data_IF_625417662478
#
_entry.id   IF_625417662478
#
_cell.length_a   1.000
_cell.length_b   1.000
_cell.length_c   1.000
_cell.angle_alpha   90.00
_cell.angle_beta   90.00
_cell.angle_gamma   90.00
#
_symmetry.space_group_name_H-M   'P 1'
#
loop_
_entity.id
_entity.type
_entity.pdbx_description
1 polymer ?
#
# COMPACT_ATOMS: atom_id res chain seq x y z
N UNK A 1 13.42 43.43 -29.07
CA UNK A 1 14.66 42.02 -29.15
C UNK A 1 13.48 41.00 -29.64
N UNK A 2 13.16 40.79 -30.68
CA UNK A 2 12.06 39.95 -31.42
C UNK A 2 12.47 38.48 -31.64
N UNK A 3 11.75 37.54 -30.36
CA UNK A 3 12.16 35.76 -30.43
C UNK A 3 11.63 35.62 -31.97
N UNK A 4 12.80 35.01 -32.68
CA UNK A 4 12.13 34.70 -33.71
C UNK A 4 11.36 33.22 -33.57
N UNK A 5 10.25 33.19 -34.84
CA UNK A 5 9.13 32.29 -34.53
C UNK A 5 9.64 30.97 -34.36
N UNK A 6 10.98 30.33 -34.83
CA UNK A 6 11.37 28.83 -35.23
C UNK A 6 11.90 28.53 -33.74
N UNK A 7 12.21 29.60 -32.77
CA UNK A 7 12.62 29.06 -31.44
C UNK A 7 11.64 28.65 -30.85
N UNK A 8 9.94 28.90 -31.17
CA UNK A 8 9.31 28.82 -30.24
C UNK A 8 8.31 27.18 -30.71
N UNK A 9 8.25 26.89 -31.86
CA UNK A 9 8.15 25.85 -32.27
C UNK A 9 8.97 24.43 -31.32
N UNK A 10 10.03 24.84 -31.77
CA UNK A 10 11.52 23.54 -30.80
C UNK A 10 10.75 23.75 -29.38
N UNK A 11 10.82 24.49 -28.49
CA UNK A 11 10.48 24.51 -27.35
C UNK A 11 8.97 23.97 -27.09
N UNK A 12 8.08 24.18 -27.68
CA UNK A 12 6.87 23.38 -27.70
C UNK A 12 6.57 21.77 -28.49
N UNK A 13 7.96 21.36 -29.00
CA UNK A 13 8.45 20.33 -29.12
C UNK A 13 8.59 19.22 -28.51
N UNK A 14 9.81 20.21 -27.70
CA UNK A 14 10.30 19.12 -26.65
C UNK A 14 9.66 19.17 -25.29
N UNK A 15 8.84 20.41 -25.10
CA UNK A 15 7.94 20.22 -23.89
C UNK A 15 7.02 19.26 -23.87
N UNK A 16 6.06 18.72 -25.40
CA UNK A 16 5.40 17.62 -25.55
C UNK A 16 5.66 16.08 -25.35
N UNK A 17 7.64 15.99 -25.76
CA UNK A 17 8.41 15.18 -25.82
C UNK A 17 8.59 15.01 -24.06
N UNK A 18 8.94 16.03 -23.56
CA UNK A 18 9.38 15.86 -22.37
C UNK A 18 7.69 15.16 -21.49
N UNK A 19 6.68 15.59 -21.91
CA UNK A 19 5.51 15.29 -21.20
C UNK A 19 5.03 13.95 -21.45
N UNK A 20 5.70 13.50 -22.94
CA UNK A 20 5.03 12.18 -23.56
C UNK A 20 5.89 11.12 -22.40
N UNK A 21 7.15 11.65 -22.61
CA UNK A 21 8.15 10.25 -21.81
C UNK A 21 7.68 10.29 -20.54
N UNK A 22 7.54 11.60 -19.52
CA UNK A 22 7.17 11.30 -18.09
C UNK A 22 6.11 10.72 -18.09
N UNK A 23 4.88 10.41 -19.06
CA UNK A 23 3.45 9.58 -19.00
C UNK A 23 3.86 8.15 -18.87
N UNK A 24 4.67 8.01 -20.10
CA UNK A 24 5.35 6.94 -20.78
C UNK A 24 5.93 6.08 -19.45
N UNK A 25 7.39 7.13 -19.23
CA UNK A 25 7.62 6.27 -17.94
C UNK A 25 6.86 5.63 -16.70
N UNK A 26 5.76 6.65 -16.19
CA UNK A 26 4.96 6.22 -15.10
C UNK A 26 3.69 4.96 -15.83
N UNK A 27 4.00 4.91 -16.32
CA UNK A 27 2.48 3.81 -17.67
C UNK A 27 3.31 2.20 -17.13
N UNK A 28 4.76 2.61 -17.74
CA UNK A 28 5.63 1.69 -17.56
C UNK A 28 5.99 1.05 -16.39
N UNK A 29 6.24 1.52 -15.28
CA UNK A 29 6.44 1.20 -14.07
C UNK A 29 5.02 0.37 -13.53
N UNK A 30 3.87 0.92 -13.90
CA UNK A 30 3.11 0.32 -14.02
C UNK A 30 2.60 -1.14 -14.50
N UNK A 31 3.15 -1.23 -15.74
CA UNK A 31 2.93 -2.58 -16.55
C UNK A 31 4.36 -3.60 -16.31
N UNK A 32 5.49 -3.81 -15.38
CA UNK A 32 6.45 -4.52 -15.34
C UNK A 32 6.62 -4.34 -13.72
N UNK A 33 5.74 -3.92 -12.60
CA UNK A 33 5.47 -4.52 -11.58
C UNK A 33 4.58 -5.20 -11.90
N UNK A 34 3.91 -6.66 -10.48
CA UNK A 34 3.03 -7.39 -10.51
C UNK A 34 2.30 -6.49 -9.53
N UNK A 35 1.21 -6.10 -10.83
CA UNK A 35 -0.35 -5.51 -10.29
C UNK A 35 -0.72 -6.16 -9.50
N UNK A 36 -0.94 -6.43 -7.98
CA UNK A 36 -1.55 -6.63 -7.10
C UNK A 36 -3.48 -6.31 -7.71
N UNK A 37 -4.22 -7.07 -6.79
CA UNK A 37 -5.55 -6.94 -7.57
C UNK A 37 -5.94 -5.63 -6.91
N UNK A 38 -6.18 -4.99 -8.31
CA UNK A 38 -7.60 -3.48 -7.67
C UNK A 38 -7.68 -3.64 -6.42
N UNK A 39 -7.65 -2.70 -5.51
CA UNK A 39 -8.52 -2.35 -4.46
C UNK A 39 -10.02 -2.22 -4.71
N UNK A 40 -10.54 -1.50 -5.97
CA UNK A 40 -11.52 -1.63 -6.36
C UNK A 40 -12.62 -3.08 -6.81
N UNK A 41 -11.19 -3.98 -6.99
CA UNK A 41 -12.34 -5.62 -7.38
C UNK A 41 -12.43 -6.47 -5.62
N UNK A 42 -11.63 -6.20 -5.15
CA UNK A 42 -11.59 -6.73 -3.44
C UNK A 42 -11.95 -5.67 -2.22
N UNK A 43 -12.98 -4.29 -2.56
CA UNK A 43 -12.90 -3.51 -1.63
C UNK A 43 -14.60 -4.44 -0.80
N UNK A 44 -14.96 -4.66 -1.23
CA UNK A 44 -16.32 -5.21 -0.49
C UNK A 44 -15.90 -6.85 0.63
N UNK A 45 -14.42 -7.25 0.00
CA UNK A 45 -14.11 -8.54 1.06
C UNK A 45 -13.56 -7.96 1.78
N UNK A 46 -12.59 -6.91 1.35
CA UNK A 46 -11.70 -6.27 2.77
C UNK A 46 -12.48 -5.13 3.38
N UNK A 47 -13.61 -5.03 3.40
CA UNK A 47 -14.40 -4.25 4.25
C UNK A 47 -14.96 -4.92 5.28
N UNK A 48 -15.78 -6.04 4.86
CA UNK A 48 -16.06 -7.59 5.58
C UNK A 48 -15.48 -7.91 6.52
N UNK A 49 -14.20 -8.59 5.94
CA UNK A 49 -13.18 -8.75 6.77
C UNK A 49 -12.87 -7.70 8.15
N UNK A 50 -12.63 -6.07 7.50
CA UNK A 50 -12.39 -5.42 8.48
C UNK A 50 -14.07 -5.21 9.41
N UNK A 51 -15.13 -5.27 9.04
CA UNK A 51 -16.07 -5.87 10.17
C UNK A 51 -16.00 -6.87 10.43
N UNK A 52 -15.46 -8.13 10.20
CA UNK A 52 -15.50 -9.37 11.20
C UNK A 52 -14.50 -8.97 12.04
N UNK A 53 -13.10 -8.64 11.94
CA UNK A 53 -12.20 -7.89 13.00
C UNK A 53 -12.71 -7.23 14.49
N UNK A 54 -13.44 -5.75 13.61
CA UNK A 54 -14.00 -5.02 14.25
C UNK A 54 -15.02 -5.77 15.70
N UNK A 55 -15.65 -6.39 15.34
CA UNK A 55 -16.64 -7.15 16.11
C UNK A 55 -15.95 -8.45 16.93
N UNK A 56 -14.97 -8.40 16.47
CA UNK A 56 -14.32 -9.95 17.08
C UNK A 56 -14.35 -11.68 16.33
N UNK A 57 -14.94 -11.22 15.38
CA UNK A 57 -15.62 -12.93 14.91
C UNK A 57 -13.88 -13.52 14.24
N UNK A 58 -13.24 -12.19 13.96
CA UNK A 58 -11.99 -12.58 13.32
C UNK A 58 -11.10 -11.88 14.38
N UNK A 59 -10.15 -12.77 14.96
CA UNK A 59 -9.68 -12.33 16.36
C UNK A 59 -7.87 -12.58 15.65
N UNK A 60 -6.96 -11.26 16.04
CA UNK A 60 -5.48 -11.30 15.74
C UNK A 60 -4.72 -12.35 16.53
N UNK A 61 -4.07 -13.13 16.69
CA UNK A 61 -3.42 -13.88 17.42
C UNK A 61 -2.27 -13.06 18.45
N UNK A 62 -1.27 -13.31 18.79
CA UNK A 62 0.15 -12.93 19.47
C UNK A 62 0.47 -11.78 19.12
N UNK A 63 1.24 -11.77 17.82
CA UNK A 63 1.85 -11.51 16.89
C UNK A 63 0.60 -11.07 15.53
N UNK A 64 -0.39 -10.11 16.00
CA UNK A 64 -1.49 -9.39 15.20
C UNK A 64 -1.48 -9.88 13.95
N UNK A 65 -1.83 -11.38 13.58
CA UNK A 65 -1.75 -12.09 12.72
C UNK A 65 -3.68 -12.63 12.99
N UNK A 66 -4.15 -12.33 11.50
CA UNK A 66 -5.68 -13.01 11.31
C UNK A 66 -5.98 -13.59 10.05
N UNK A 67 -5.95 -14.72 10.97
CA UNK A 67 -6.17 -16.39 10.02
C UNK A 67 -7.75 -15.91 9.24
N UNK A 68 -8.28 -15.80 8.06
CA UNK A 68 -8.98 -15.62 7.22
C UNK A 68 -10.15 -17.15 7.39
N UNK A 69 -11.31 -17.01 7.57
CA UNK A 69 -12.28 -18.17 7.48
C UNK A 69 -12.67 -18.54 6.29
N UNK A 70 -13.11 -19.38 5.73
CA UNK A 70 -13.14 -20.43 4.37
C UNK A 70 -13.77 -19.58 3.48
N UNK A 71 -14.56 -18.88 4.10
CA UNK A 71 -15.70 -17.26 3.44
C UNK A 71 -14.49 -16.59 2.53
N UNK A 72 -13.44 -16.45 2.98
CA UNK A 72 -12.77 -15.32 2.10
C UNK A 72 -11.25 -15.88 1.47
N UNK A 73 -11.33 -17.03 1.05
CA UNK A 73 -10.24 -17.99 0.48
C UNK A 73 -9.50 -16.99 -0.75
N UNK A 74 -8.58 -16.71 -1.07
CA UNK A 74 -7.69 -16.47 -2.04
C UNK A 74 -7.84 -14.95 -2.32
N UNK A 75 -8.78 -14.09 -1.01
CA UNK A 75 -8.86 -12.20 -1.03
C UNK A 75 -7.08 -12.11 -0.69
N UNK A 76 -6.25 -13.03 0.18
CA UNK A 76 -4.73 -12.58 0.46
C UNK A 76 -4.40 -13.87 -0.14
N UNK A 77 -3.07 -13.74 -0.53
CA UNK A 77 -2.23 -14.85 -0.67
C UNK A 77 -2.04 -16.08 -0.18
N UNK A 78 -2.72 -15.47 1.35
CA UNK A 78 -1.80 -16.75 2.20
C UNK A 78 -3.30 -17.04 3.29
N UNK A 79 -4.64 -16.28 2.83
CA UNK A 79 -5.65 -16.27 3.55
C UNK A 79 -5.44 -15.82 5.39
N UNK A 80 -4.01 -14.77 5.04
CA UNK A 80 -3.96 -13.67 6.56
C UNK A 80 -4.35 -12.35 6.16
N UNK A 81 -4.28 -11.87 6.64
CA UNK A 81 -4.44 -10.05 7.36
C UNK A 81 -3.85 -9.73 8.47
N UNK A 82 -2.87 -8.83 8.37
CA UNK A 82 -2.56 -8.36 9.69
C UNK A 82 -3.25 -7.40 10.48
N UNK A 83 -3.72 -7.28 11.70
CA UNK A 83 -4.15 -6.21 12.53
C UNK A 83 -3.25 -5.96 13.43
N UNK A 84 -2.96 -4.19 13.51
CA UNK A 84 -2.60 -3.45 14.97
C UNK A 84 -3.26 -2.39 15.42
N UNK A 85 -3.19 -1.72 17.09
CA UNK A 85 -3.47 -0.75 17.04
C UNK A 85 -2.06 0.46 16.97
N UNK A 86 -2.63 1.41 16.56
CA UNK A 86 -1.52 2.59 16.96
C UNK A 86 -1.59 3.56 18.20
N UNK A 87 -0.66 4.19 18.56
CA UNK A 87 -0.35 4.89 19.76
C UNK A 87 -1.75 5.49 20.35
N UNK A 88 -2.54 5.90 19.25
CA UNK A 88 -3.20 7.08 19.16
C UNK A 88 -4.53 6.35 18.86
N UNK A 89 -4.57 4.80 19.01
CA UNK A 89 -5.83 3.96 19.49
C UNK A 89 -6.22 3.53 18.37
N UNK A 90 -6.07 4.06 16.87
CA UNK A 90 -6.85 3.71 15.82
C UNK A 90 -5.92 2.10 15.16
N UNK A 91 -6.47 1.65 14.50
CA UNK A 91 -7.13 -0.07 14.04
C UNK A 91 -6.31 0.33 12.87
N UNK A 92 -4.91 -0.10 12.52
CA UNK A 92 -4.44 -0.54 10.92
C UNK A 92 -4.58 -2.29 10.67
N UNK A 93 -4.75 -2.34 9.50
CA UNK A 93 -5.17 -3.84 8.96
C UNK A 93 -4.63 -3.54 6.98
N UNK A 94 -3.05 -4.33 7.65
CA UNK A 94 -2.70 -4.89 6.14
C UNK A 94 -3.37 -5.97 5.43
N UNK A 95 -3.21 -6.16 4.50
CA UNK A 95 -4.16 -6.70 3.25
C UNK A 95 -3.11 -7.44 2.31
N UNK A 96 -2.50 -8.29 2.45
CA UNK A 96 -1.10 -8.80 1.48
C UNK A 96 -1.52 -9.19 0.27
N UNK A 97 -0.82 -8.42 -1.14
CA UNK A 97 -1.49 -8.75 -2.56
C UNK A 97 -0.60 -9.93 -2.75
N UNK A 98 1.18 -9.59 -2.34
CA UNK A 98 2.21 -10.17 -2.70
C UNK A 98 2.80 -10.00 -1.59
N UNK A 99 3.98 -11.28 -1.86
CA UNK A 99 4.88 -11.55 -0.78
C UNK A 99 6.78 -11.68 -1.58
N UNK A 100 7.09 -11.32 -1.36
CA UNK A 100 8.82 -11.41 -1.79
C UNK A 100 9.55 -12.61 -0.85
N UNK A 101 11.14 -12.19 -1.32
CA UNK A 101 12.16 -12.71 -0.69
C UNK A 101 12.10 -11.88 0.88
N UNK A 102 12.30 -13.18 2.02
CA UNK A 102 12.17 -12.61 3.43
C UNK A 102 10.99 -12.13 4.01
N UNK A 103 11.17 -11.13 4.17
CA UNK A 103 9.89 -9.99 4.97
C UNK A 103 9.32 -8.66 3.76
N UNK A 104 9.54 -9.49 2.63
CA UNK A 104 8.85 -8.13 1.18
C UNK A 104 7.54 -8.19 1.60
N UNK A 105 6.67 -7.64 1.51
CA UNK A 105 5.40 -7.54 1.53
C UNK A 105 4.90 -6.36 0.63
N UNK A 106 3.86 -6.60 -0.19
CA UNK A 106 3.27 -5.82 -0.86
C UNK A 106 1.52 -5.35 -0.52
N UNK A 107 0.75 -4.73 -0.62
CA UNK A 107 -0.32 -4.67 -0.16
C UNK A 107 -1.45 -3.37 0.52
N UNK A 108 -2.72 -3.75 0.57
CA UNK A 108 -3.50 -2.21 0.80
C UNK A 108 -3.65 -2.31 2.30
N UNK A 109 -3.44 -0.84 2.73
CA UNK A 109 -3.53 -0.81 4.16
C UNK A 109 -5.12 -0.35 4.50
N UNK A 110 -5.62 -0.58 5.53
CA UNK A 110 -6.56 0.29 6.03
C UNK A 110 -6.69 0.36 7.27
N UNK A 111 -6.46 2.06 7.91
CA UNK A 111 -6.65 2.54 9.01
C UNK A 111 -8.07 3.23 9.70
N UNK A 112 -8.45 2.43 10.81
CA UNK A 112 -10.08 3.35 11.08
C UNK A 112 -9.72 5.25 11.29
N UNK A 113 -8.58 5.75 11.53
CA UNK A 113 -8.38 7.15 10.78
C UNK A 113 -7.26 7.58 9.95
N UNK A 114 -7.86 8.45 9.54
CA UNK A 114 -6.76 9.02 8.25
C UNK A 114 -5.26 9.05 9.33
N UNK A 115 -4.09 8.52 8.97
CA UNK A 115 -2.77 8.80 8.81
C UNK A 115 -2.22 10.02 8.52
N UNK A 116 -1.35 10.65 9.71
CA UNK A 116 -0.84 12.02 9.11
C UNK A 116 0.56 11.56 8.83
N UNK A 117 0.60 12.40 7.95
CA UNK A 117 2.56 12.29 6.91
C UNK A 117 3.15 12.44 7.72
N UNK A 118 4.66 11.85 8.55
CA UNK A 118 5.58 11.75 9.42
C UNK A 118 5.27 10.70 10.67
N UNK A 119 3.71 9.70 10.23
CA UNK A 119 3.32 9.10 11.94
C UNK A 119 4.46 8.08 11.55
N UNK A 120 4.90 7.36 12.63
CA UNK A 120 5.40 5.89 13.08
C UNK A 120 5.17 5.78 13.73
N UNK A 121 4.64 4.34 13.13
CA UNK A 121 3.75 2.95 14.18
C UNK A 121 4.96 1.64 14.47
N UNK A 122 5.07 1.25 15.32
CA UNK A 122 5.69 0.05 15.45
C UNK A 122 4.69 -0.70 15.38
N UNK A 123 4.30 -2.17 14.56
CA UNK A 123 3.46 -2.97 14.14
C UNK A 123 4.35 -4.69 13.92
N UNK A 124 4.22 -4.97 14.74
CA UNK A 124 4.61 -6.64 14.49
C UNK A 124 3.57 -7.21 13.62
N UNK A 125 4.17 -7.38 12.18
CA UNK A 125 3.58 -7.86 11.38
C UNK A 125 3.42 -9.34 10.84
N UNK A 126 4.48 -9.77 11.78
CA UNK A 126 4.90 -11.06 11.95
C UNK A 126 5.28 -11.91 10.79
N UNK A 127 6.08 -11.28 9.67
CA UNK A 127 6.49 -11.81 8.37
C UNK A 127 8.20 -11.50 8.83
N UNK A 128 9.03 -12.51 9.24
CA UNK A 128 10.11 -12.76 9.56
C UNK A 128 10.38 -12.32 10.73
N UNK A 129 9.29 -12.36 11.92
CA UNK A 129 10.11 -11.84 13.44
C UNK A 129 10.15 -10.99 13.96
N UNK A 130 10.36 -10.00 12.92
CA UNK A 130 10.88 -8.48 13.31
C UNK A 130 9.83 -7.46 13.56
N UNK A 131 9.89 -6.66 14.80
CA UNK A 131 9.27 -5.55 15.07
C UNK A 131 9.50 -4.98 13.25
N UNK A 132 8.30 -4.48 12.83
CA UNK A 132 8.11 -3.87 11.41
C UNK A 132 7.32 -2.33 12.09
N UNK A 133 8.37 -1.14 11.15
CA UNK A 133 7.66 -0.04 11.26
C UNK A 133 7.02 0.39 10.04
N UNK A 134 5.63 1.07 10.53
CA UNK A 134 4.73 1.35 9.54
C UNK A 134 5.21 3.18 9.59
N UNK A 135 5.94 3.55 8.60
CA UNK A 135 6.33 4.63 8.19
C UNK A 135 6.15 5.35 7.32
N UNK A 136 5.28 6.68 7.39
CA UNK A 136 4.20 7.35 6.38
C UNK A 136 5.03 8.21 6.03
N UNK A 137 6.44 8.09 5.25
CA UNK A 137 7.08 9.18 5.03
C UNK A 137 8.35 8.41 4.49
N UNK A 138 8.66 7.25 4.50
CA UNK A 138 9.19 6.25 3.68
C UNK A 138 11.08 6.41 4.45
N UNK A 139 11.21 6.51 5.37
CA UNK A 139 12.57 6.17 5.76
C UNK A 139 13.14 4.69 6.44
N UNK A 140 12.33 3.67 6.24
CA UNK A 140 13.30 2.09 6.55
C UNK A 140 12.57 1.19 6.63
N UNK A 141 11.04 0.70 6.95
CA UNK A 141 10.60 -0.53 6.54
C UNK A 141 8.98 -0.69 5.85
N UNK A 142 8.06 -0.09 5.77
CA UNK A 142 7.22 -0.15 5.21
C UNK A 142 6.41 1.22 4.47
N UNK A 143 6.65 1.86 3.20
CA UNK A 143 6.61 2.88 2.66
C UNK A 143 4.69 2.86 2.13
N UNK A 144 4.23 3.76 3.16
CA UNK A 144 2.85 4.32 2.89
C UNK A 144 2.57 5.34 1.79
N UNK A 145 1.64 4.74 0.99
CA UNK A 145 1.38 5.95 -0.13
C UNK A 145 -0.41 5.91 -0.21
N UNK A 146 -1.11 7.43 -0.17
CA UNK A 146 -2.60 7.41 0.19
C UNK A 146 -2.88 7.03 -1.17
N UNK A 147 -3.51 5.77 -1.17
CA UNK A 147 -4.44 5.52 -2.73
C UNK A 147 -6.34 6.44 -2.16
N UNK A 148 -7.06 6.07 -1.53
CA UNK A 148 -8.15 6.83 -1.46
C UNK A 148 -8.75 7.21 0.21
N UNK A 149 -9.00 8.33 1.13
CA UNK A 149 -9.70 8.02 2.29
C UNK A 149 -8.93 7.84 3.31
N UNK A 150 -9.55 6.58 3.93
CA UNK A 150 -9.29 5.62 4.88
C UNK A 150 -7.93 4.28 4.30
N UNK A 151 -7.03 4.29 3.27
CA UNK A 151 -7.06 3.43 2.21
C UNK A 151 -5.60 3.66 1.66
N UNK A 152 -4.49 3.05 1.89
CA UNK A 152 -3.60 2.98 1.71
C UNK A 152 -2.29 1.74 0.53
N UNK A 153 -1.80 1.89 -0.07
CA UNK A 153 -0.50 1.56 -0.69
C UNK A 153 0.64 0.83 0.39
N UNK A 154 0.57 0.02 0.91
CA UNK A 154 1.95 -0.30 1.60
C UNK A 154 3.02 -0.67 0.59
N UNK A 155 4.34 -1.01 0.83
CA UNK A 155 5.42 -1.70 0.02
C UNK A 155 6.34 -1.82 1.11
N UNK A 156 7.14 -2.98 1.72
CA UNK A 156 7.79 -3.08 1.79
C UNK A 156 9.15 -4.39 1.01
N UNK A 157 10.25 -4.20 1.10
CA UNK A 157 11.57 -4.52 0.01
C UNK A 157 12.39 -4.40 0.63
N UNK A 158 13.31 -5.75 1.74
CA UNK A 158 14.62 -5.77 1.65
C UNK A 158 15.43 -5.50 0.45
N UNK A 159 16.43 -4.68 1.05
CA UNK A 159 17.35 -4.40 -0.12
C UNK A 159 18.56 -4.89 -0.20
#
# INVERSE_FOLDING_TARGET
MKLRPFAIGIAAVLLVCVVAMTVFAIRLNSAFGFVGPSLNSRLNDYQSIIADIKSGAIAPDASGVCTLPNGFDGVTPRDEVFTGTTPTGSTVTLFPTWYGRGSDVDGYIHSSAPLAAGDYYTINWGAGGNVQHLDVGAIDMLSVSPVRGTWYWGSRRLD
#
